data_IF_038770056617
#
_entry.id   IF_038770056617
#
_cell.length_a   1.000
_cell.length_b   1.000
_cell.length_c   1.000
_cell.angle_alpha   90.00
_cell.angle_beta   90.00
_cell.angle_gamma   90.00
#
_symmetry.space_group_name_H-M   'P 1'
#
loop_
_entity.id
_entity.type
_entity.pdbx_description
1 polymer ?
#
# COMPACT_ATOMS: atom_id res chain seq x y z
N UNK A 1 18.07 17.75 -20.47
CA UNK A 1 17.98 16.40 -20.46
C UNK A 1 18.04 15.09 -21.20
N UNK A 2 18.60 14.32 -21.58
CA UNK A 2 18.76 13.19 -22.80
C UNK A 2 17.20 12.55 -22.30
N UNK A 3 16.77 11.88 -23.70
CA UNK A 3 15.37 10.69 -23.75
C UNK A 3 16.08 9.85 -22.74
N UNK A 4 16.98 9.29 -23.20
CA UNK A 4 17.66 8.22 -22.46
C UNK A 4 17.32 8.30 -20.84
N UNK A 5 18.02 9.52 -20.02
CA UNK A 5 17.94 9.57 -18.68
C UNK A 5 16.69 9.67 -18.04
N UNK A 6 15.53 10.11 -19.25
CA UNK A 6 14.57 10.22 -18.72
C UNK A 6 13.39 8.59 -18.93
N UNK A 7 13.87 7.96 -19.46
CA UNK A 7 13.03 6.64 -19.75
C UNK A 7 14.39 5.59 -18.72
N UNK A 8 15.32 5.80 -18.11
CA UNK A 8 16.18 5.21 -17.44
C UNK A 8 15.73 5.20 -15.87
N UNK A 9 14.64 6.53 -15.54
CA UNK A 9 14.80 7.18 -14.63
C UNK A 9 12.97 6.89 -14.48
N UNK A 10 12.03 6.72 -15.59
CA UNK A 10 11.35 5.52 -15.24
C UNK A 10 10.75 4.14 -15.04
N UNK A 11 11.94 3.85 -15.47
CA UNK A 11 12.42 2.20 -15.32
C UNK A 11 12.09 2.04 -13.68
N UNK A 12 13.73 3.01 -13.15
CA UNK A 12 13.39 3.41 -11.64
C UNK A 12 11.86 3.44 -10.76
N UNK A 13 11.15 4.04 -11.15
CA UNK A 13 10.00 4.13 -10.98
C UNK A 13 9.17 3.05 -11.11
N UNK A 14 9.24 2.10 -11.70
CA UNK A 14 8.02 1.22 -11.84
C UNK A 14 8.78 -0.01 -11.00
N UNK A 15 10.33 0.01 -10.93
CA UNK A 15 10.97 -1.04 -9.78
C UNK A 15 10.47 -0.51 -8.89
N UNK A 16 10.47 0.40 -8.38
CA UNK A 16 10.54 1.17 -6.97
C UNK A 16 8.89 0.56 -6.56
N UNK A 17 8.03 0.66 -7.48
CA UNK A 17 6.51 0.56 -7.49
C UNK A 17 6.44 -1.02 -7.20
N UNK A 18 6.80 -1.50 -7.70
CA UNK A 18 6.75 -3.07 -8.31
C UNK A 18 7.34 -4.09 -6.51
N UNK A 19 8.81 -3.28 -6.19
CA UNK A 19 9.18 -3.85 -5.15
C UNK A 19 8.69 -3.48 -3.74
N UNK A 20 7.80 -1.88 -3.97
CA UNK A 20 6.83 -1.86 -2.48
C UNK A 20 5.49 -2.87 -2.62
N UNK A 21 4.93 -3.30 -3.51
CA UNK A 21 4.13 -4.17 -3.58
C UNK A 21 4.24 -5.52 -2.95
N UNK A 22 5.52 -5.48 -3.37
CA UNK A 22 6.67 -7.13 -3.04
C UNK A 22 6.76 -7.10 -1.78
N UNK A 23 7.62 -6.01 -1.21
CA UNK A 23 7.34 -5.46 0.36
C UNK A 23 6.16 -5.68 1.28
N UNK A 24 5.45 -4.87 0.75
CA UNK A 24 4.27 -5.25 1.10
C UNK A 24 3.79 -6.35 1.43
N UNK A 25 3.35 -6.80 0.46
CA UNK A 25 2.81 -8.32 0.85
C UNK A 25 3.59 -9.06 1.31
N UNK A 26 4.94 -9.13 1.27
CA UNK A 26 5.32 -9.87 2.54
C UNK A 26 5.75 -9.65 3.57
N UNK A 27 5.57 -8.05 4.52
CA UNK A 27 4.94 -7.40 5.44
C UNK A 27 4.29 -7.96 6.05
N UNK A 28 2.94 -8.13 5.41
CA UNK A 28 1.58 -7.80 5.55
C UNK A 28 1.12 -9.71 5.73
N UNK A 29 1.82 -10.48 5.00
CA UNK A 29 1.37 -11.66 4.83
C UNK A 29 2.25 -12.32 6.19
N UNK A 30 3.51 -12.11 6.34
CA UNK A 30 4.36 -12.07 7.60
C UNK A 30 4.02 -12.04 8.91
N UNK A 31 3.28 -10.67 8.80
CA UNK A 31 1.94 -10.04 10.23
C UNK A 31 1.18 -10.85 10.19
N UNK A 32 0.42 -11.28 8.87
CA UNK A 32 -0.76 -12.61 9.11
C UNK A 32 -0.50 -13.63 9.74
N UNK A 33 0.88 -14.18 9.20
CA UNK A 33 1.46 -15.84 9.68
C UNK A 33 1.83 -15.50 11.11
N UNK A 34 2.06 -14.85 11.90
CA UNK A 34 2.80 -14.28 13.42
C UNK A 34 1.86 -14.10 14.11
N UNK A 35 0.95 -13.31 13.51
CA UNK A 35 -0.96 -12.70 14.31
C UNK A 35 -1.57 -14.58 14.17
N UNK A 36 -1.41 -14.89 13.66
CA UNK A 36 -1.78 -16.65 13.56
C UNK A 36 -1.36 -17.18 14.91
N UNK A 37 -0.03 -17.10 15.35
CA UNK A 37 0.45 -17.59 16.15
C UNK A 37 0.43 -17.06 17.61
N UNK A 38 -0.23 -15.19 17.54
CA UNK A 38 -0.15 -14.95 18.57
C UNK A 38 -1.79 -15.43 19.23
N UNK A 39 -2.84 -15.56 17.88
CA UNK A 39 -4.49 -15.61 18.42
C UNK A 39 -4.16 -17.24 18.80
N UNK A 40 -3.51 -18.13 18.43
CA UNK A 40 -3.85 -19.46 18.75
C UNK A 40 -3.53 -19.76 19.89
N UNK A 41 -2.25 -18.94 20.39
CA UNK A 41 -2.43 -19.06 21.69
C UNK A 41 -2.65 -18.47 23.11
N UNK A 42 -4.11 -17.55 22.27
CA UNK A 42 -4.87 -16.83 23.51
C UNK A 42 -6.18 -17.49 23.12
N UNK A 43 -6.45 -18.26 22.47
CA UNK A 43 -7.41 -18.45 22.06
C UNK A 43 -8.27 -20.09 22.82
N UNK A 44 -7.96 -20.10 24.42
CA UNK A 44 -8.45 -20.86 25.50
C UNK A 44 -9.55 -20.88 25.80
N UNK A 45 -10.38 -19.51 25.53
CA UNK A 45 -11.24 -19.35 26.53
C UNK A 45 -12.53 -19.17 25.39
N UNK A 46 -12.90 -19.21 24.45
CA UNK A 46 -14.09 -18.50 23.40
C UNK A 46 -14.19 -17.58 22.44
N UNK A 47 -13.76 -18.15 21.26
CA UNK A 47 -13.12 -17.29 20.06
C UNK A 47 -14.31 -16.22 19.55
N UNK A 48 -15.48 -16.43 20.06
CA UNK A 48 -16.06 -15.69 19.06
C UNK A 48 -16.21 -14.40 20.02
N UNK A 49 -15.92 -13.71 21.62
CA UNK A 49 -15.80 -12.24 21.82
C UNK A 49 -13.96 -12.16 22.48
N UNK A 50 -13.52 -12.60 21.70
CA UNK A 50 -11.95 -12.54 21.36
C UNK A 50 -11.91 -11.22 20.40
N UNK A 51 -12.06 -11.78 19.69
CA UNK A 51 -12.20 -11.21 18.23
C UNK A 51 -12.69 -9.45 17.69
N UNK A 52 -14.00 -9.44 18.32
CA UNK A 52 -14.59 -8.08 17.79
C UNK A 52 -13.88 -6.75 17.94
N UNK A 53 -12.88 -6.69 19.29
CA UNK A 53 -12.01 -5.37 20.14
C UNK A 53 -11.26 -5.34 18.44
N UNK A 54 -10.75 -5.80 17.94
CA UNK A 54 -9.40 -6.15 16.68
C UNK A 54 -10.12 -5.67 15.62
N UNK A 55 -11.54 -6.13 15.39
CA UNK A 55 -11.99 -5.88 14.39
C UNK A 55 -12.46 -4.02 14.14
N UNK A 56 -13.17 -3.77 15.70
CA UNK A 56 -13.63 -2.92 16.06
C UNK A 56 -12.43 -2.00 15.53
N UNK A 57 -11.02 -1.64 15.93
CA UNK A 57 -9.34 -0.99 16.11
C UNK A 57 -9.44 -1.37 14.34
N UNK A 58 -9.55 -2.14 13.75
CA UNK A 58 -9.27 -2.17 12.59
C UNK A 58 -10.26 -1.11 11.90
N UNK A 59 -11.49 -0.82 11.92
CA UNK A 59 -12.65 -0.40 11.56
C UNK A 59 -12.44 1.61 11.65
N UNK A 60 -11.90 1.86 13.07
CA UNK A 60 -11.58 3.10 13.51
C UNK A 60 -10.30 3.29 12.37
N UNK A 61 -9.17 2.61 13.20
CA UNK A 61 -7.55 3.06 12.37
C UNK A 61 -7.66 3.21 10.43
N UNK A 62 -8.17 2.15 10.08
CA UNK A 62 -8.51 2.16 8.34
C UNK A 62 -8.80 3.55 7.73
N UNK A 63 -10.06 4.19 8.65
CA UNK A 63 -10.19 5.45 7.84
C UNK A 63 -9.67 6.51 8.42
N UNK A 64 -9.24 6.57 9.82
CA UNK A 64 -8.24 7.44 9.94
C UNK A 64 -6.68 7.35 9.47
N UNK A 65 -5.94 6.22 9.05
CA UNK A 65 -4.91 5.89 8.53
C UNK A 65 -5.12 6.82 6.97
N UNK A 66 -6.53 6.51 6.35
CA UNK A 66 -6.65 6.73 5.06
C UNK A 66 -6.99 8.12 5.32
N UNK A 67 -7.70 8.80 6.01
CA UNK A 67 -7.52 10.55 6.00
C UNK A 67 -6.22 10.91 6.22
N UNK A 68 -5.70 10.73 6.89
CA UNK A 68 -3.69 11.45 7.29
C UNK A 68 -3.28 10.98 5.76
N UNK A 69 -2.78 9.60 5.46
CA UNK A 69 -2.51 9.78 4.28
C UNK A 69 -2.68 10.19 2.90
N UNK A 70 -4.32 10.37 2.50
CA UNK A 70 -4.92 11.08 1.86
C UNK A 70 -4.94 12.57 2.21
N UNK A 71 -4.63 13.10 3.36
CA UNK A 71 -4.37 14.71 3.30
C UNK A 71 -2.79 14.45 2.81
N UNK A 72 -1.42 14.38 2.93
CA UNK A 72 -0.07 13.93 2.79
C UNK A 72 -0.34 13.74 1.17
N UNK A 73 -1.04 12.81 0.68
CA UNK A 73 -0.82 12.64 -0.50
C UNK A 73 -1.33 13.99 -1.48
N UNK A 74 -2.28 14.96 -1.05
CA UNK A 74 -2.92 15.96 -1.41
C UNK A 74 -1.97 17.25 -1.15
N UNK A 75 -0.83 17.27 -0.43
CA UNK A 75 -0.08 18.15 0.42
C UNK A 75 1.00 18.12 -0.68
N UNK A 76 1.79 17.26 -1.31
CA UNK A 76 2.64 17.11 -2.30
C UNK A 76 2.35 17.50 -3.66
N UNK A 77 2.49 18.86 -3.51
CA UNK A 77 2.46 19.88 -4.83
C UNK A 77 3.39 19.77 -5.57
N UNK A 78 3.28 19.70 -7.02
CA UNK A 78 4.76 20.24 -7.75
C UNK A 78 5.15 21.35 -7.61
N UNK A 79 6.51 21.89 -8.00
CA UNK A 79 7.17 23.06 -8.10
C UNK A 79 7.87 23.14 -8.88
N UNK A 80 7.63 24.04 -10.16
CA UNK A 80 8.28 24.12 -11.15
C UNK A 80 9.59 25.12 -11.44
N UNK A 81 10.10 25.71 -10.06
CA UNK A 81 11.52 26.27 -9.61
C UNK A 81 11.94 25.27 -9.46
N UNK A 82 11.88 24.08 -8.48
CA UNK A 82 12.93 23.23 -7.96
C UNK A 82 13.34 22.41 -9.21
N UNK A 83 14.78 21.99 -8.97
CA UNK A 83 15.29 20.96 -9.68
C UNK A 83 14.62 19.92 -10.19
N UNK A 84 14.79 19.36 -11.30
CA UNK A 84 14.24 18.15 -11.80
C UNK A 84 13.94 17.02 -10.78
N UNK A 85 15.27 16.88 -10.62
CA UNK A 85 15.74 15.69 -9.92
C UNK A 85 15.18 15.69 -8.44
N UNK A 86 14.54 16.93 -7.86
CA UNK A 86 14.28 17.25 -6.29
C UNK A 86 12.56 16.61 -6.76
N UNK A 87 11.83 17.19 -7.85
CA UNK A 87 10.90 16.85 -8.17
C UNK A 87 10.41 15.54 -8.58
N UNK A 88 11.23 14.77 -9.15
CA UNK A 88 11.37 13.30 -8.83
C UNK A 88 11.50 12.52 -7.57
N UNK A 89 11.96 13.17 -6.75
CA UNK A 89 11.84 12.28 -5.18
C UNK A 89 10.66 12.05 -4.48
N UNK A 90 10.38 14.09 -5.22
CA UNK A 90 9.05 14.20 -4.64
C UNK A 90 7.72 13.12 -4.92
N UNK A 91 7.67 13.37 -6.36
CA UNK A 91 6.82 12.17 -6.72
C UNK A 91 7.09 10.78 -6.24
N UNK A 92 8.47 10.27 -6.27
CA UNK A 92 8.35 9.26 -5.92
C UNK A 92 7.75 9.06 -4.32
N UNK A 93 7.97 9.77 -3.50
CA UNK A 93 7.72 10.02 -2.37
C UNK A 93 5.83 9.83 -2.30
N UNK A 94 5.29 10.75 -3.26
CA UNK A 94 3.97 10.76 -3.35
C UNK A 94 3.24 9.26 -3.82
N UNK A 95 4.42 8.28 -4.75
CA UNK A 95 3.59 7.35 -5.71
C UNK A 95 4.22 6.09 -3.62
N UNK A 96 5.29 6.76 -3.10
CA UNK A 96 5.14 5.22 -1.85
C UNK A 96 3.85 5.69 -1.46
N UNK A 97 3.48 6.85 -0.48
CA UNK A 97 2.23 6.79 0.06
C UNK A 97 0.89 6.84 -0.37
N UNK A 98 1.11 7.06 -2.09
CA UNK A 98 -0.32 6.48 -2.49
C UNK A 98 -0.63 5.06 -2.28
N UNK A 99 0.89 4.33 -2.79
CA UNK A 99 0.95 2.81 -2.20
C UNK A 99 0.46 2.19 -1.16
N UNK A 100 0.84 3.20 -0.25
CA UNK A 100 0.56 2.88 1.33
C UNK A 100 -0.53 2.64 1.29
N UNK A 101 -1.57 3.45 0.97
CA UNK A 101 -3.05 3.73 1.15
C UNK A 101 -3.71 2.31 0.30
N UNK A 102 -3.15 2.29 -0.91
CA UNK A 102 -3.61 0.95 -1.51
C UNK A 102 -3.68 -0.36 -0.83
N UNK A 103 -2.28 -0.16 0.11
CA UNK A 103 -1.96 -1.53 1.20
C UNK A 103 -2.99 -1.56 1.98
N UNK A 104 -3.38 -0.33 2.45
CA UNK A 104 -4.77 -0.11 3.59
C UNK A 104 -5.86 -1.13 3.26
N UNK A 105 -6.40 -0.89 1.96
CA UNK A 105 -7.56 -1.42 1.35
C UNK A 105 -7.21 -3.05 1.51
N UNK A 106 -6.50 -3.15 1.49
CA UNK A 106 -5.61 -5.15 1.38
C UNK A 106 -6.03 -5.46 3.06
N UNK A 107 -6.26 -4.58 4.51
CA UNK A 107 -6.18 -5.18 5.90
C UNK A 107 -7.63 -5.39 6.14
N UNK A 108 -9.02 -5.14 5.51
CA UNK A 108 -9.64 -6.09 5.55
C UNK A 108 -9.78 -7.69 5.35
N UNK A 109 -8.77 -7.80 4.19
CA UNK A 109 -9.04 -9.52 3.69
C UNK A 109 -8.32 -9.68 4.49
N UNK A 110 -6.99 -9.03 4.84
CA UNK A 110 -5.81 -9.85 6.04
C UNK A 110 -6.74 -10.19 7.12
N UNK A 111 -7.54 -9.52 7.78
CA UNK A 111 -8.22 -9.92 9.41
C UNK A 111 -9.32 -10.59 8.94
N UNK A 112 -9.83 -10.59 7.44
CA UNK A 112 -10.48 -11.89 7.24
C UNK A 112 -10.14 -13.13 7.24
N UNK A 113 -8.52 -13.02 6.54
CA UNK A 113 -7.62 -14.32 6.72
C UNK A 113 -7.93 -14.68 8.10
N UNK A 114 -7.13 -13.88 9.09
CA UNK A 114 -6.70 -14.52 10.45
C UNK A 114 -8.41 -14.59 11.31
N UNK A 115 -9.51 -14.38 10.88
CA UNK A 115 -10.81 -15.03 11.18
C UNK A 115 -11.14 -16.41 10.72
N UNK A 116 -10.91 -16.56 9.67
CA UNK A 116 -11.15 -17.46 8.52
C UNK A 116 -10.65 -17.96 8.20
N UNK A 117 -9.38 -18.62 8.32
CA UNK A 117 -8.03 -19.24 8.03
C UNK A 117 -7.98 -19.92 6.70
N UNK A 118 -8.76 -19.49 5.64
CA UNK A 118 -8.95 -19.62 3.94
C UNK A 118 -7.87 -18.77 3.03
N UNK A 119 -7.30 -20.22 2.72
CA UNK A 119 -5.82 -19.84 1.71
C UNK A 119 -6.59 -19.12 0.73
N UNK A 120 -7.85 -19.05 0.47
CA UNK A 120 -8.88 -17.88 -1.07
C UNK A 120 -8.43 -16.76 -0.59
N UNK A 121 -8.71 -16.43 0.99
CA UNK A 121 -8.77 -15.52 0.99
C UNK A 121 -7.49 -14.60 1.02
N UNK A 122 -6.16 -15.55 1.61
CA UNK A 122 -4.77 -15.04 1.20
C UNK A 122 -4.60 -14.71 -0.41
N UNK A 123 -4.97 -15.90 -1.38
CA UNK A 123 -4.92 -15.54 -2.79
C UNK A 123 -5.88 -14.02 -3.41
N UNK A 124 -6.80 -13.79 -2.49
CA UNK A 124 -7.60 -12.78 -3.33
C UNK A 124 -6.90 -11.84 -2.57
N UNK A 125 -6.36 -11.10 -1.81
CA UNK A 125 -5.29 -10.80 -0.99
C UNK A 125 -4.23 -10.52 -2.03
N UNK A 126 -3.74 -11.24 -2.71
CA UNK A 126 -2.54 -11.54 -3.26
C UNK A 126 -2.84 -11.04 -4.92
N UNK A 127 -4.06 -10.88 -5.55
CA UNK A 127 -4.47 -11.11 -6.29
C UNK A 127 -5.11 -9.23 -6.49
N UNK A 128 -5.47 -9.01 -4.96
CA UNK A 128 -6.03 -7.70 -4.92
C UNK A 128 -4.84 -6.74 -5.42
N UNK A 129 -3.47 -6.88 -4.63
CA UNK A 129 -2.61 -6.41 -4.79
C UNK A 129 -2.03 -5.85 -6.08
N UNK A 130 -2.02 -6.98 -6.95
CA UNK A 130 -1.18 -7.24 -8.05
C UNK A 130 -2.11 -6.38 -8.80
N UNK A 131 -3.80 -6.15 -9.01
CA UNK A 131 -4.84 -6.04 -9.42
C UNK A 131 -4.20 -4.35 -9.32
N UNK A 132 -4.13 -3.85 -7.88
CA UNK A 132 -3.64 -2.61 -7.50
C UNK A 132 -2.39 -1.72 -8.12
N UNK A 133 -1.65 -2.67 -8.30
CA UNK A 133 -0.29 -3.26 -8.74
C UNK A 133 -0.38 -2.31 -10.25
N UNK A 134 -1.21 -3.06 -10.81
CA UNK A 134 -1.27 -2.81 -11.99
C UNK A 134 -1.78 -1.66 -12.73
N UNK A 135 -3.07 -1.67 -12.06
CA UNK A 135 -3.72 0.17 -12.13
C UNK A 135 -3.09 1.26 -12.13
N UNK A 136 -2.22 0.96 -11.10
CA UNK A 136 -1.47 2.51 -10.71
C UNK A 136 -0.12 2.51 -11.15
N UNK A 137 0.15 1.63 -11.83
CA UNK A 137 1.53 1.50 -12.74
C UNK A 137 2.23 2.86 -13.33
N UNK A 138 3.09 3.42 -12.54
CA UNK A 138 3.77 4.84 -12.71
C UNK A 138 4.28 5.11 -14.37
N UNK A 139 3.62 5.26 -15.16
CA UNK A 139 3.76 6.21 -16.68
C UNK A 139 4.70 7.44 -16.46
N UNK A 140 4.71 7.26 -17.91
CA UNK A 140 5.51 8.73 -18.70
C UNK A 140 4.64 9.83 -18.45
N UNK A 141 3.12 9.46 -19.12
CA UNK A 141 2.33 9.96 -18.75
C UNK A 141 1.20 10.80 -17.65
N UNK A 142 1.41 10.06 -16.57
CA UNK A 142 1.44 10.37 -15.30
C UNK A 142 1.58 11.12 -14.68
N UNK A 143 3.38 11.27 -14.69
CA UNK A 143 4.48 11.73 -14.21
C UNK A 143 3.90 13.50 -14.94
N UNK A 144 4.08 13.25 -16.44
CA UNK A 144 3.74 14.72 -16.71
C UNK A 144 2.36 15.27 -16.72
N UNK A 145 1.02 14.67 -16.40
CA UNK A 145 -0.08 15.16 -15.67
C UNK A 145 -0.39 15.82 -15.02
N UNK A 146 0.83 15.14 -13.75
CA UNK A 146 1.20 15.29 -12.36
C UNK A 146 2.47 17.31 -12.16
N UNK A 147 2.94 17.04 -13.17
CA UNK A 147 4.00 18.39 -13.19
C UNK A 147 2.48 19.54 -13.83
N UNK A 148 1.65 19.43 -14.15
CA UNK A 148 1.07 20.03 -14.73
C UNK A 148 -0.27 20.57 -13.94
N UNK A 149 -0.73 20.26 -12.76
CA UNK A 149 -1.59 20.15 -12.03
C UNK A 149 -1.79 20.66 -10.92
#
# INVERSE_FOLDING_TARGET
>A
MTDAEYRQNIQRFRRAHWLHFAVQALLMSGAALAGRGQVAATTSSNPQLATWPALLGLAVALPLLGVVVYAVCQSIRPNLRRPYAENMRIYLSRLIVRNSLLGLLGLPLLAAYLLTHHVLVLAAYGGLLLLLGRQTLPSAQTYQRWLLS
#
